data_IF_881741306465
#
_entry.id   IF_881741306465
#
_cell.length_a   1.000
_cell.length_b   1.000
_cell.length_c   1.000
_cell.angle_alpha   90.00
_cell.angle_beta   90.00
_cell.angle_gamma   90.00
#
_symmetry.space_group_name_H-M   'P 1'
#
loop_
_entity.id
_entity.type
_entity.pdbx_description
1 polymer ?
#
# COMPACT_ATOMS: atom_id res chain seq x y z
N UNK A 1 -132.96 -65.39 -50.29
CA UNK A 1 -131.90 -65.40 -49.45
C UNK A 1 -130.00 -66.06 -49.27
N UNK A 2 -131.27 -67.70 -49.35
CA UNK A 2 -129.90 -68.58 -49.13
C UNK A 2 -129.03 -68.84 -50.41
N UNK A 3 -128.87 -68.04 -51.43
CA UNK A 3 -127.82 -68.18 -52.97
C UNK A 3 -126.91 -67.23 -52.48
N UNK A 4 -127.04 -65.56 -51.71
CA UNK A 4 -126.05 -64.99 -51.31
C UNK A 4 -125.55 -65.02 -49.85
N UNK A 5 -125.72 -65.74 -49.61
CA UNK A 5 -124.89 -66.21 -48.25
C UNK A 5 -123.52 -67.34 -48.57
N UNK A 6 -123.78 -67.78 -49.85
CA UNK A 6 -123.28 -69.33 -50.42
C UNK A 6 -122.00 -68.02 -51.29
N UNK A 7 -122.55 -67.46 -52.01
CA UNK A 7 -121.22 -66.44 -52.61
C UNK A 7 -120.76 -65.96 -51.88
N UNK A 8 -120.81 -65.13 -51.01
CA UNK A 8 -120.48 -64.64 -49.74
C UNK A 8 -119.01 -65.45 -48.78
N UNK A 9 -119.58 -66.50 -48.72
CA UNK A 9 -118.84 -67.40 -48.13
C UNK A 9 -117.84 -68.60 -49.60
N UNK A 10 -117.77 -68.03 -50.81
CA UNK A 10 -117.18 -68.83 -51.97
C UNK A 10 -115.91 -67.60 -52.16
N UNK A 11 -116.49 -66.06 -51.91
CA UNK A 11 -115.71 -65.18 -51.85
C UNK A 11 -114.60 -64.94 -50.82
N UNK A 12 -114.79 -65.28 -50.08
CA UNK A 12 -113.97 -65.11 -48.46
C UNK A 12 -112.16 -65.95 -48.78
N UNK A 13 -112.59 -67.04 -49.08
CA UNK A 13 -111.32 -68.09 -49.24
C UNK A 13 -110.32 -67.33 -50.39
N UNK A 14 -111.06 -66.73 -51.21
CA UNK A 14 -110.32 -66.03 -52.65
C UNK A 14 -109.59 -64.62 -52.18
N UNK A 15 -109.97 -63.85 -51.47
CA UNK A 15 -109.95 -62.95 -51.61
C UNK A 15 -108.44 -63.53 -49.72
N UNK A 16 -108.77 -64.30 -49.34
CA UNK A 16 -107.56 -64.72 -48.33
C UNK A 16 -106.44 -64.99 -49.33
N UNK A 17 -106.61 -65.67 -50.45
CA UNK A 17 -105.48 -66.69 -50.93
C UNK A 17 -104.82 -65.37 -51.92
N UNK A 18 -105.15 -64.11 -52.25
CA UNK A 18 -104.74 -63.30 -53.23
C UNK A 18 -103.58 -62.20 -52.19
N UNK A 19 -103.49 -62.25 -51.18
CA UNK A 19 -102.83 -61.71 -50.37
C UNK A 19 -101.59 -62.28 -49.68
N UNK A 20 -101.66 -64.07 -50.31
CA UNK A 20 -100.25 -64.76 -49.83
C UNK A 20 -99.07 -64.39 -50.22
N UNK A 21 -99.10 -63.91 -51.75
CA UNK A 21 -97.92 -64.25 -53.10
C UNK A 21 -97.31 -63.00 -52.38
N UNK A 22 -97.97 -61.81 -52.08
CA UNK A 22 -96.27 -60.26 -51.90
C UNK A 22 -96.46 -60.55 -50.89
N UNK A 23 -97.09 -61.29 -49.67
CA UNK A 23 -96.49 -60.90 -48.01
C UNK A 23 -95.33 -61.87 -47.86
N UNK A 24 -95.34 -63.13 -48.66
CA UNK A 24 -94.24 -63.81 -48.65
C UNK A 24 -93.35 -63.41 -49.03
N UNK A 25 -92.89 -62.67 -50.35
CA UNK A 25 -91.66 -62.18 -51.08
C UNK A 25 -91.15 -61.15 -49.82
N UNK A 26 -92.25 -60.23 -49.49
CA UNK A 26 -92.03 -59.10 -48.50
C UNK A 26 -91.19 -59.44 -47.02
N UNK A 27 -91.68 -60.78 -46.42
CA UNK A 27 -90.87 -61.40 -45.69
C UNK A 27 -89.61 -62.04 -45.51
N UNK A 28 -88.94 -62.88 -47.42
CA UNK A 28 -87.52 -62.85 -47.46
C UNK A 28 -86.72 -61.64 -48.04
N UNK A 29 -87.69 -61.01 -48.48
CA UNK A 29 -87.09 -59.54 -48.72
C UNK A 29 -86.32 -59.01 -47.34
N UNK A 30 -87.40 -59.38 -46.38
CA UNK A 30 -87.30 -58.34 -44.43
C UNK A 30 -86.36 -59.29 -43.90
N UNK A 31 -86.32 -60.91 -43.99
CA UNK A 31 -85.26 -61.63 -43.89
C UNK A 31 -83.78 -61.23 -44.26
N UNK A 32 -83.80 -61.05 -45.50
CA UNK A 32 -82.59 -61.07 -45.85
C UNK A 32 -81.62 -59.38 -45.79
N UNK A 33 -82.81 -58.68 -45.57
CA UNK A 33 -82.37 -57.32 -44.32
C UNK A 33 -81.83 -57.62 -43.18
N UNK A 34 -82.67 -58.01 -42.42
CA UNK A 34 -82.28 -58.77 -41.11
C UNK A 34 -80.94 -59.08 -41.54
N UNK A 35 -81.00 -60.49 -42.15
CA UNK A 35 -79.25 -60.83 -41.90
C UNK A 35 -78.24 -60.15 -42.74
N UNK A 36 -78.56 -59.08 -43.41
CA UNK A 36 -77.53 -58.61 -43.86
C UNK A 36 -77.33 -56.97 -42.80
N UNK A 37 -78.24 -56.82 -42.16
CA UNK A 37 -77.98 -56.18 -40.96
C UNK A 37 -77.20 -56.80 -39.83
N UNK A 38 -77.90 -57.62 -39.54
CA UNK A 38 -76.94 -58.71 -38.67
C UNK A 38 -75.36 -59.02 -39.03
N UNK A 39 -75.31 -59.60 -40.59
CA UNK A 39 -73.84 -59.20 -40.64
C UNK A 39 -73.53 -57.43 -40.71
N UNK A 40 -73.80 -56.84 -40.45
CA UNK A 40 -72.92 -55.58 -40.93
C UNK A 40 -72.78 -55.45 -39.47
N UNK A 41 -73.74 -55.70 -38.91
CA UNK A 41 -73.59 -55.16 -37.03
C UNK A 41 -72.26 -56.06 -36.34
N UNK A 42 -71.89 -57.41 -36.65
CA UNK A 42 -71.29 -58.09 -36.58
C UNK A 42 -69.88 -57.86 -37.39
N UNK A 43 -69.69 -57.22 -37.95
CA UNK A 43 -68.39 -56.61 -38.53
C UNK A 43 -68.15 -55.06 -37.86
N UNK A 44 -68.74 -54.14 -37.48
CA UNK A 44 -68.93 -52.72 -36.86
C UNK A 44 -68.60 -53.09 -35.56
N UNK A 45 -69.01 -54.51 -34.63
CA UNK A 45 -68.54 -54.89 -33.49
C UNK A 45 -67.06 -55.60 -33.33
N UNK A 46 -66.80 -56.12 -34.44
CA UNK A 46 -65.45 -56.59 -34.41
C UNK A 46 -64.61 -55.29 -34.65
N UNK A 47 -64.93 -54.68 -35.83
CA UNK A 47 -64.11 -53.48 -35.59
C UNK A 47 -63.77 -52.23 -34.53
N UNK A 48 -65.33 -52.36 -33.66
CA UNK A 48 -65.03 -51.93 -32.88
C UNK A 48 -64.26 -52.13 -31.05
N UNK A 49 -64.21 -53.50 -31.28
CA UNK A 49 -63.35 -54.43 -30.12
C UNK A 49 -61.80 -54.09 -30.64
N UNK A 50 -61.56 -53.89 -31.91
CA UNK A 50 -60.48 -53.96 -32.22
C UNK A 50 -60.01 -52.66 -32.02
N UNK A 51 -60.37 -51.74 -32.32
CA UNK A 51 -60.07 -49.90 -32.05
C UNK A 51 -60.02 -49.58 -30.48
N UNK A 52 -60.56 -50.56 -29.48
CA UNK A 52 -60.85 -50.40 -28.10
C UNK A 52 -59.55 -51.25 -27.77
N UNK A 53 -59.32 -51.93 -27.75
CA UNK A 53 -57.85 -52.70 -27.89
C UNK A 53 -56.87 -52.02 -28.43
N UNK A 54 -56.94 -51.41 -29.53
CA UNK A 54 -56.01 -50.58 -29.75
C UNK A 54 -55.69 -49.54 -29.19
N UNK A 55 -56.99 -48.63 -28.06
CA UNK A 55 -57.00 -47.51 -27.58
C UNK A 55 -56.27 -48.11 -26.38
N UNK A 56 -56.65 -49.38 -26.00
CA UNK A 56 -56.07 -49.25 -24.68
C UNK A 56 -54.42 -49.80 -24.64
N UNK A 57 -53.77 -50.48 -25.21
CA UNK A 57 -52.86 -50.36 -25.71
C UNK A 57 -51.74 -49.29 -25.90
N UNK A 58 -52.66 -48.53 -26.61
CA UNK A 58 -51.45 -46.44 -26.26
C UNK A 58 -52.27 -46.35 -25.37
N UNK A 59 -52.75 -45.82 -24.93
CA UNK A 59 -53.14 -45.31 -23.35
C UNK A 59 -51.76 -46.28 -22.26
N UNK A 60 -51.64 -47.28 -22.44
CA UNK A 60 -50.95 -47.96 -21.36
C UNK A 60 -49.75 -47.40 -22.47
N UNK A 61 -49.13 -48.05 -23.39
CA UNK A 61 -47.99 -47.00 -23.58
C UNK A 61 -47.82 -45.48 -23.74
N UNK A 62 -48.39 -44.57 -23.39
CA UNK A 62 -48.27 -43.60 -23.22
C UNK A 62 -47.92 -43.49 -21.51
N UNK A 63 -48.96 -44.35 -20.73
CA UNK A 63 -48.44 -44.04 -19.67
C UNK A 63 -47.21 -44.49 -19.14
N UNK A 64 -46.85 -45.47 -19.39
CA UNK A 64 -45.50 -46.27 -19.44
C UNK A 64 -44.24 -44.96 -20.15
N UNK A 65 -44.07 -44.81 -20.90
CA UNK A 65 -43.66 -43.51 -21.35
C UNK A 65 -43.61 -42.31 -20.64
N UNK A 66 -44.71 -41.98 -19.82
CA UNK A 66 -44.96 -40.70 -19.06
C UNK A 66 -43.97 -40.96 -17.96
N UNK A 67 -44.01 -42.62 -17.44
CA UNK A 67 -43.43 -42.87 -16.14
C UNK A 67 -42.08 -43.18 -16.60
N UNK A 68 -41.63 -43.15 -17.64
CA UNK A 68 -39.96 -42.97 -17.68
C UNK A 68 -39.41 -41.84 -18.20
N UNK A 69 -40.45 -41.07 -18.65
CA UNK A 69 -39.87 -39.64 -18.78
C UNK A 69 -40.01 -38.76 -17.25
N UNK A 70 -40.99 -39.10 -16.45
CA UNK A 70 -40.50 -38.39 -15.10
C UNK A 70 -39.32 -39.03 -14.05
N UNK A 71 -39.01 -40.52 -14.31
CA UNK A 71 -37.78 -41.04 -13.62
C UNK A 71 -36.49 -40.50 -14.51
N UNK A 72 -36.26 -40.36 -15.87
CA UNK A 72 -35.47 -39.79 -16.35
C UNK A 72 -34.85 -38.01 -16.03
N UNK A 73 -36.40 -37.48 -15.70
CA UNK A 73 -36.07 -36.12 -15.48
C UNK A 73 -35.78 -36.02 -13.88
N UNK A 74 -36.39 -36.91 -13.39
CA UNK A 74 -36.06 -36.99 -11.56
C UNK A 74 -34.57 -37.27 -11.61
N UNK A 75 -33.76 -38.13 -12.36
CA UNK A 75 -32.49 -38.46 -12.79
C UNK A 75 -31.47 -37.32 -12.60
N UNK A 76 -32.00 -36.79 -13.66
CA UNK A 76 -31.24 -34.92 -14.18
C UNK A 76 -31.08 -34.24 -13.05
N UNK A 77 -32.39 -34.26 -12.61
CA UNK A 77 -32.37 -33.33 -11.36
C UNK A 77 -31.26 -33.69 -9.77
N UNK A 78 -31.52 -34.89 -9.57
CA UNK A 78 -30.45 -35.67 -9.24
C UNK A 78 -29.10 -34.84 -9.26
N UNK A 79 -28.59 -35.33 -10.78
CA UNK A 79 -27.45 -35.55 -10.75
C UNK A 79 -26.84 -33.78 -11.37
N UNK A 80 -27.67 -32.66 -11.28
CA UNK A 80 -27.82 -31.35 -11.28
C UNK A 80 -27.30 -31.39 -9.90
N UNK A 81 -28.23 -31.27 -9.07
CA UNK A 81 -28.14 -31.32 -7.77
C UNK A 81 -26.80 -31.61 -6.81
N UNK A 82 -26.20 -33.27 -7.28
CA UNK A 82 -25.09 -33.51 -6.78
C UNK A 82 -23.96 -32.96 -7.48
N UNK A 83 -23.82 -32.33 -8.60
CA UNK A 83 -22.75 -31.95 -9.03
C UNK A 83 -22.83 -30.80 -8.67
N UNK A 84 -23.78 -29.62 -8.48
CA UNK A 84 -23.56 -28.20 -7.72
C UNK A 84 -23.32 -28.81 -6.31
N UNK A 85 -23.68 -29.83 -5.36
CA UNK A 85 -23.09 -30.03 -4.39
C UNK A 85 -21.71 -30.36 -4.35
N UNK A 86 -21.30 -30.71 -5.01
CA UNK A 86 -19.70 -31.40 -4.96
C UNK A 86 -18.92 -29.78 -5.49
N UNK A 87 -19.29 -29.07 -6.71
CA UNK A 87 -18.67 -28.07 -6.87
C UNK A 87 -18.63 -27.00 -6.30
N UNK A 88 -19.44 -26.51 -4.67
CA UNK A 88 -19.47 -25.57 -4.40
C UNK A 88 -18.24 -26.33 -2.90
N UNK A 89 -18.46 -27.65 -2.53
CA UNK A 89 -17.74 -28.65 -1.94
C UNK A 89 -16.31 -28.04 -2.30
N UNK A 90 -15.78 -28.43 -3.72
CA UNK A 90 -14.83 -28.09 -4.20
C UNK A 90 -13.76 -26.33 -3.67
N UNK A 91 -15.26 -25.79 -4.45
CA UNK A 91 -14.83 -24.31 -3.96
C UNK A 91 -14.50 -23.88 -2.67
N UNK A 92 -14.90 -24.50 -1.36
CA UNK A 92 -14.84 -24.08 -0.07
C UNK A 92 -13.27 -25.20 -0.17
N UNK A 93 -12.97 -26.15 -0.24
CA UNK A 93 -11.86 -26.71 -0.23
C UNK A 93 -10.82 -25.87 -0.73
N UNK A 94 -10.70 -25.13 -2.02
CA UNK A 94 -9.61 -25.16 -2.79
C UNK A 94 -9.57 -23.21 -2.05
N UNK A 95 -10.75 -22.79 -1.62
CA UNK A 95 -10.67 -21.45 -0.73
C UNK A 95 -9.75 -21.54 0.81
N UNK A 96 -10.39 -22.86 1.44
CA UNK A 96 -9.43 -22.88 2.53
C UNK A 96 -8.06 -22.96 2.22
N UNK A 97 -7.51 -23.68 1.20
CA UNK A 97 -6.48 -23.79 0.92
C UNK A 97 -5.55 -22.69 0.66
N UNK A 98 -6.10 -21.59 -0.10
CA UNK A 98 -5.74 -20.47 -0.63
C UNK A 98 -6.05 -19.75 0.56
N UNK A 99 -6.80 -19.50 1.46
CA UNK A 99 -6.42 -18.66 2.76
C UNK A 99 -5.40 -19.58 3.43
N UNK A 100 -5.02 -20.60 3.66
CA UNK A 100 -4.13 -21.32 4.64
C UNK A 100 -2.76 -20.39 4.23
N UNK A 101 -2.79 -20.86 2.91
CA UNK A 101 -1.49 -20.28 2.17
C UNK A 101 -0.77 -18.88 2.32
N UNK A 102 -2.26 -17.94 1.98
CA UNK A 102 -2.16 -16.79 2.09
C UNK A 102 -1.62 -16.00 3.79
N UNK A 103 -2.10 -16.80 4.84
CA UNK A 103 -1.99 -16.27 6.17
C UNK A 103 -0.33 -16.99 6.34
N UNK A 104 0.36 -18.11 6.08
CA UNK A 104 1.44 -18.42 6.10
C UNK A 104 2.42 -17.45 5.22
N UNK A 105 1.97 -17.08 4.41
CA UNK A 105 2.87 -15.95 3.49
C UNK A 105 2.91 -14.58 4.31
N UNK A 106 1.78 -13.96 4.65
CA UNK A 106 1.60 -12.99 5.68
C UNK A 106 2.63 -13.36 7.27
N UNK A 107 2.49 -14.62 7.43
CA UNK A 107 3.58 -14.78 8.91
C UNK A 107 4.66 -14.45 8.38
N UNK A 108 5.35 -15.48 7.27
CA UNK A 108 7.01 -15.11 7.24
C UNK A 108 7.08 -13.71 7.02
N UNK A 109 6.07 -12.87 6.43
CA UNK A 109 6.29 -11.78 5.60
C UNK A 109 6.24 -10.42 6.94
N UNK A 110 6.11 -11.42 7.47
CA UNK A 110 5.86 -10.09 9.17
C UNK A 110 6.84 -10.83 9.61
N UNK A 111 7.62 -12.13 9.67
CA UNK A 111 8.79 -11.91 10.35
C UNK A 111 10.19 -11.49 10.03
N UNK A 112 10.33 -11.69 8.42
CA UNK A 112 11.16 -11.13 7.93
C UNK A 112 11.20 -9.60 8.07
N UNK A 113 10.08 -8.70 7.74
CA UNK A 113 10.11 -7.15 8.61
C UNK A 113 10.31 -7.21 9.62
N UNK A 114 9.91 -7.91 10.63
CA UNK A 114 10.65 -7.68 11.84
C UNK A 114 11.63 -7.87 12.25
N UNK A 115 12.57 -8.62 11.30
CA UNK A 115 14.03 -9.23 11.37
C UNK A 115 15.25 -7.96 10.69
N UNK A 116 14.44 -7.01 8.89
CA UNK A 116 14.52 -6.43 8.90
C UNK A 116 14.84 -4.98 9.47
N UNK A 117 13.78 -4.52 10.71
CA UNK A 117 13.83 -3.51 11.37
C UNK A 117 14.92 -3.60 12.06
N UNK A 118 15.02 -4.80 12.90
CA UNK A 118 15.79 -5.00 13.73
C UNK A 118 17.38 -4.77 13.50
N UNK A 119 17.93 -5.29 12.11
CA UNK A 119 19.15 -4.87 11.74
C UNK A 119 18.92 -3.88 11.61
N UNK A 120 18.14 -2.92 10.62
CA UNK A 120 18.30 -1.60 10.32
C UNK A 120 18.37 -0.74 11.78
N UNK A 121 17.73 -1.02 12.51
CA UNK A 121 17.74 0.02 13.97
C UNK A 121 19.19 -0.61 14.68
N UNK A 122 19.69 -1.69 14.78
CA UNK A 122 21.22 -1.52 14.94
C UNK A 122 22.04 -1.06 14.09
N UNK A 123 22.30 -1.10 12.46
CA UNK A 123 23.03 -0.46 11.78
C UNK A 123 23.20 0.87 11.64
N UNK A 124 21.63 1.65 12.16
CA UNK A 124 21.39 2.76 12.32
C UNK A 124 22.20 3.44 13.85
N UNK A 125 21.84 2.72 14.71
CA UNK A 125 23.24 3.12 16.07
C UNK A 125 24.56 3.06 15.72
N UNK A 126 24.68 1.79 15.15
CA UNK A 126 26.22 1.79 14.85
C UNK A 126 26.77 2.59 14.33
N UNK A 127 25.94 3.70 13.04
CA UNK A 127 26.07 4.52 12.26
C UNK A 127 26.51 6.05 13.15
N UNK A 128 25.49 6.37 14.13
CA UNK A 128 25.35 7.24 14.62
C UNK A 128 26.58 7.62 15.53
N UNK A 129 26.46 5.90 16.12
CA UNK A 129 27.99 6.26 17.49
C UNK A 129 29.37 6.79 16.39
N UNK A 130 29.64 6.11 15.14
CA UNK A 130 30.60 6.36 14.48
C UNK A 130 30.60 8.10 13.93
N UNK A 131 29.43 8.93 13.89
CA UNK A 131 28.92 10.17 13.47
C UNK A 131 29.45 10.89 14.48
N UNK A 132 29.07 10.38 16.17
CA UNK A 132 29.43 10.94 17.60
C UNK A 132 31.24 11.01 17.53
N UNK A 133 31.81 9.96 17.45
CA UNK A 133 32.74 9.70 16.98
C UNK A 133 33.89 10.74 16.08
N UNK A 134 33.26 11.04 15.06
CA UNK A 134 34.23 11.74 13.91
C UNK A 134 33.87 13.17 14.04
N UNK A 135 32.61 13.85 14.56
CA UNK A 135 32.29 15.11 15.35
C UNK A 135 33.37 15.34 16.17
N UNK A 136 33.44 14.29 17.39
CA UNK A 136 34.77 14.86 18.18
C UNK A 136 36.10 15.01 17.76
N UNK A 137 36.54 13.91 17.33
CA UNK A 137 37.75 14.06 16.42
C UNK A 137 38.28 15.08 15.52
N UNK A 138 36.79 15.72 14.77
CA UNK A 138 37.02 16.73 13.80
C UNK A 138 36.91 18.27 15.58
N UNK A 139 36.31 18.31 16.37
CA UNK A 139 36.21 18.77 17.63
C UNK A 139 37.71 19.66 17.44
N UNK A 140 38.52 18.03 18.23
CA UNK A 140 39.93 18.11 18.67
C UNK A 140 40.70 18.29 17.10
N UNK A 141 40.89 18.64 16.06
CA UNK A 141 41.45 19.06 14.77
C UNK A 141 41.19 20.63 14.96
N UNK A 142 40.45 20.78 14.81
CA UNK A 142 39.90 22.47 14.98
C UNK A 142 40.36 23.16 16.11
N UNK A 143 39.93 22.54 17.22
CA UNK A 143 40.77 23.03 18.27
C UNK A 143 42.28 23.45 18.17
N UNK A 144 43.04 21.97 17.68
CA UNK A 144 44.65 21.76 17.34
C UNK A 144 45.16 23.42 16.35
N UNK A 145 44.14 23.43 15.58
CA UNK A 145 44.67 24.41 14.30
C UNK A 145 44.12 25.29 15.19
N UNK A 146 43.54 25.78 15.41
CA UNK A 146 43.28 27.22 16.21
C UNK A 146 44.57 27.50 17.67
N UNK A 147 44.97 26.50 17.82
CA UNK A 147 46.64 26.67 19.11
C UNK A 147 47.22 26.68 17.91
N UNK A 148 47.73 25.66 16.88
CA UNK A 148 48.76 26.03 15.80
C UNK A 148 48.63 27.51 15.00
N UNK A 149 47.18 28.13 14.73
CA UNK A 149 47.24 29.45 13.99
C UNK A 149 47.47 30.49 15.27
N UNK A 150 47.27 30.06 16.55
CA UNK A 150 47.33 31.00 17.57
C UNK A 150 49.05 31.60 17.62
N UNK A 151 49.90 30.12 17.98
CA UNK A 151 50.94 30.53 18.04
C UNK A 151 51.99 31.05 16.38
N UNK A 152 51.77 30.31 15.42
CA UNK A 152 51.72 31.18 14.45
C UNK A 152 52.05 32.51 14.17
N UNK A 153 50.73 33.44 14.39
CA UNK A 153 50.57 34.67 14.43
C UNK A 153 51.28 35.32 15.39
N UNK A 154 51.90 34.74 16.68
CA UNK A 154 52.18 35.60 17.76
C UNK A 154 53.95 34.99 17.31
N UNK A 155 54.18 33.75 16.45
CA UNK A 155 55.69 34.04 16.57
C UNK A 155 56.21 35.13 15.20
N UNK A 156 55.15 35.21 14.18
CA UNK A 156 54.95 36.34 13.34
C UNK A 156 55.11 38.34 13.73
N UNK A 157 54.28 37.84 14.80
CA UNK A 157 54.37 39.28 15.87
C UNK A 157 55.53 39.34 16.18
N UNK A 158 56.03 38.25 17.02
CA UNK A 158 57.74 38.58 17.45
C UNK A 158 58.38 38.49 16.17
N UNK A 159 58.69 38.33 15.41
CA UNK A 159 59.22 39.20 14.12
C UNK A 159 59.00 40.26 13.71
N UNK A 160 58.18 40.56 13.84
CA UNK A 160 57.45 42.28 13.15
C UNK A 160 58.37 43.03 14.37
N UNK A 161 58.10 43.00 15.76
CA UNK A 161 58.72 43.12 17.10
C UNK A 161 60.46 43.08 16.85
N UNK A 162 61.04 42.53 16.36
CA UNK A 162 62.52 42.57 16.25
C UNK A 162 62.59 43.27 15.53
N UNK A 163 61.93 43.73 14.27
CA UNK A 163 62.14 44.37 13.21
C UNK A 163 61.94 45.75 13.89
N UNK A 164 60.95 46.01 14.72
CA UNK A 164 60.46 47.67 14.99
C UNK A 164 59.23 48.02 14.17
N UNK A 165 58.59 47.23 13.68
CA UNK A 165 57.29 46.82 12.82
C UNK A 165 56.06 46.81 14.19
N UNK A 166 56.20 48.38 15.14
CA UNK A 166 54.97 47.62 16.34
C UNK A 166 53.66 47.77 16.13
N UNK A 167 53.11 48.07 15.05
CA UNK A 167 51.31 48.09 14.28
C UNK A 167 51.34 46.74 13.67
N UNK A 168 52.19 46.09 13.34
CA UNK A 168 52.41 44.43 12.56
C UNK A 168 52.12 43.86 13.69
N UNK A 169 53.43 44.05 14.55
CA UNK A 169 53.61 42.80 15.49
C UNK A 169 52.30 42.90 16.26
N UNK A 170 51.62 44.16 16.68
CA UNK A 170 50.41 44.36 17.41
C UNK A 170 49.18 43.78 17.06
N UNK A 171 49.06 43.72 15.66
CA UNK A 171 47.80 43.36 15.06
C UNK A 171 48.00 41.63 15.14
N UNK A 172 49.39 41.46 15.30
CA UNK A 172 49.38 39.83 14.91
C UNK A 172 49.35 38.90 16.48
N UNK A 173 49.50 39.60 17.73
CA UNK A 173 49.27 39.32 19.00
C UNK A 173 48.25 39.09 18.83
N UNK A 174 47.24 40.44 18.65
CA UNK A 174 45.83 40.33 18.59
C UNK A 174 45.57 39.19 17.98
N UNK A 175 45.15 38.86 16.60
CA UNK A 175 44.93 37.87 16.11
C UNK A 175 45.45 36.49 17.17
N UNK A 176 46.38 36.28 17.08
CA UNK A 176 47.40 35.17 17.99
C UNK A 176 46.48 35.16 18.81
N UNK A 177 45.88 36.09 19.99
CA UNK A 177 44.96 35.88 21.47
C UNK A 177 43.61 35.49 20.64
N UNK A 178 42.90 35.69 19.19
CA UNK A 178 41.49 35.56 19.13
C UNK A 178 41.17 34.08 18.93
N UNK A 179 42.77 33.40 18.02
CA UNK A 179 42.63 31.95 18.08
C UNK A 179 42.77 31.47 19.02
N UNK A 180 43.39 31.69 19.91
CA UNK A 180 43.62 30.73 20.99
C UNK A 180 42.42 30.96 22.29
N UNK A 181 42.04 32.18 22.23
CA UNK A 181 40.70 32.54 22.93
C UNK A 181 39.57 31.39 22.33
N UNK A 182 39.51 31.14 20.98
CA UNK A 182 37.98 30.64 20.07
C UNK A 182 38.13 28.98 21.03
N UNK A 183 38.44 28.73 21.92
CA UNK A 183 38.90 27.50 22.34
C UNK A 183 37.33 27.04 23.24
N UNK A 184 36.50 26.52 22.07
CA UNK A 184 35.31 26.48 22.83
C UNK A 184 35.70 24.64 23.46
N UNK A 185 36.33 24.44 24.73
CA UNK A 185 35.93 23.41 25.88
C UNK A 185 35.31 22.00 25.01
N UNK A 186 36.05 21.55 24.71
CA UNK A 186 35.93 20.21 24.37
C UNK A 186 36.46 19.45 25.99
N UNK A 187 35.93 18.66 26.52
CA UNK A 187 35.67 18.76 27.81
C UNK A 187 36.92 17.85 28.52
N UNK A 188 37.44 16.80 27.27
CA UNK A 188 38.43 15.24 27.19
C UNK A 188 39.86 16.20 26.95
N UNK A 189 40.31 17.58 26.50
CA UNK A 189 41.57 17.73 26.72
C UNK A 189 42.26 18.18 28.31
N UNK A 190 41.42 18.37 29.17
CA UNK A 190 42.30 18.72 30.32
C UNK A 190 43.57 17.87 30.79
N UNK A 191 43.84 17.21 29.43
CA UNK A 191 45.51 16.34 30.76
C UNK A 191 46.58 17.09 29.63
N UNK A 192 46.93 18.20 29.88
CA UNK A 192 48.51 18.29 30.41
C UNK A 192 48.80 19.21 29.03
N UNK A 193 49.17 20.44 28.80
CA UNK A 193 50.31 21.14 29.15
C UNK A 193 50.43 22.43 29.23
N UNK A 194 49.40 23.36 28.43
CA UNK A 194 49.33 24.99 28.00
C UNK A 194 48.18 24.94 28.23
N UNK A 195 47.64 26.59 29.06
CA UNK A 195 46.46 26.77 29.33
C UNK A 195 46.10 27.40 28.10
N UNK A 196 45.41 27.21 27.28
CA UNK A 196 45.02 28.51 25.93
C UNK A 196 44.76 30.09 26.58
N UNK A 197 43.67 29.79 27.47
CA UNK A 197 43.19 30.93 28.13
C UNK A 197 44.32 31.90 28.86
N UNK A 198 44.96 31.09 29.63
CA UNK A 198 46.64 32.11 30.27
C UNK A 198 47.61 32.52 28.52
N UNK A 199 47.34 31.96 27.78
CA UNK A 199 48.02 32.38 26.29
C UNK A 199 47.82 33.51 25.84
N UNK A 200 46.51 33.15 26.18
CA UNK A 200 45.21 34.36 25.18
C UNK A 200 45.45 35.49 25.82
N UNK A 201 45.50 35.62 27.25
CA UNK A 201 45.92 36.52 28.15
C UNK A 201 47.42 37.27 28.02
N UNK A 202 48.63 36.11 28.01
CA UNK A 202 49.67 37.27 27.72
C UNK A 202 49.96 37.20 26.37
N UNK A 203 49.38 37.13 25.16
CA UNK A 203 48.99 38.29 24.09
C UNK A 203 48.52 38.84 24.01
N UNK A 204 47.22 39.26 24.90
CA UNK A 204 46.91 40.53 25.09
C UNK A 204 47.42 41.46 25.87
N UNK A 205 48.20 41.05 26.67
CA UNK A 205 49.28 42.00 27.43
C UNK A 205 50.21 42.29 26.79
N UNK A 206 51.09 41.77 25.98
CA UNK A 206 52.16 41.87 25.61
C UNK A 206 51.40 42.94 23.56
N UNK A 207 50.20 42.66 23.45
CA UNK A 207 49.59 43.82 22.73
C UNK A 207 49.51 44.87 23.28
N UNK A 208 48.75 45.14 24.14
CA UNK A 208 48.81 46.25 25.05
C UNK A 208 50.43 47.10 25.65
N UNK A 209 51.06 46.07 26.18
CA UNK A 209 52.30 46.98 25.92
C UNK A 209 53.37 47.23 24.90
N UNK A 210 52.89 46.70 23.58
CA UNK A 210 53.15 47.67 22.50
C UNK A 210 52.94 48.76 21.97
N UNK A 211 51.04 48.74 22.13
CA UNK A 211 50.94 50.01 22.10
C UNK A 211 51.57 51.14 22.96
N UNK A 212 51.80 51.24 24.44
CA UNK A 212 52.26 52.12 24.54
C UNK A 212 53.71 52.48 24.57
N UNK A 213 54.30 51.64 23.69
CA UNK A 213 55.34 52.38 22.89
C UNK A 213 55.56 52.48 20.94
N UNK A 214 54.03 52.70 20.93
CA UNK A 214 53.83 53.48 19.55
C UNK A 214 53.58 54.62 19.20
N UNK A 215 55.15 55.48 19.07
CA UNK A 215 55.22 56.77 18.72
C UNK A 215 54.38 57.14 17.74
N UNK A 216 53.74 57.94 17.23
CA UNK A 216 53.15 58.26 16.06
C UNK A 216 53.70 59.42 15.65
N UNK A 217 54.11 59.59 14.40
CA UNK A 217 55.03 60.72 14.05
C UNK A 217 53.36 62.06 13.23
N UNK A 218 53.34 63.00 13.24
CA UNK A 218 52.10 63.54 12.63
C UNK A 218 51.88 63.73 11.34
N UNK A 219 53.16 63.24 10.57
CA UNK A 219 52.79 63.07 9.16
C UNK A 219 52.43 61.81 8.71
N UNK A 220 52.21 60.67 9.42
CA UNK A 220 51.43 59.59 9.06
C UNK A 220 50.26 58.89 9.42
N UNK A 221 49.71 60.44 10.05
CA UNK A 221 48.09 60.29 10.51
C UNK A 221 47.08 59.38 9.75
N UNK A 222 46.94 59.44 8.45
CA UNK A 222 45.78 58.71 8.00
C UNK A 222 45.76 57.47 7.80
N UNK A 223 46.86 57.18 7.64
CA UNK A 223 47.49 55.28 7.30
C UNK A 223 47.31 54.97 8.25
N UNK A 224 47.69 55.00 9.61
CA UNK A 224 47.63 54.93 11.03
C UNK A 224 45.81 54.99 11.69
N UNK A 225 45.51 56.15 11.19
CA UNK A 225 43.92 55.63 11.49
C UNK A 225 43.16 54.87 10.57
N UNK A 226 43.78 54.60 9.05
CA UNK A 226 42.83 53.22 9.10
C UNK A 226 43.60 51.86 9.29
N UNK A 227 44.69 51.79 10.04
CA UNK A 227 45.47 50.75 10.28
C UNK A 227 44.35 50.21 11.91
N UNK A 228 44.07 51.58 12.76
CA UNK A 228 43.20 51.39 14.29
C UNK A 228 41.93 51.12 13.66
N UNK A 229 41.37 51.45 12.87
CA UNK A 229 40.19 51.29 12.27
C UNK A 229 39.88 49.46 12.13
N UNK A 230 41.09 49.21 11.91
CA UNK A 230 40.96 47.64 11.66
C UNK A 230 41.12 46.98 12.31
N UNK A 231 42.09 47.40 13.49
CA UNK A 231 42.35 46.54 14.86
C UNK A 231 41.43 46.42 15.82
N UNK A 232 40.21 47.80 15.44
CA UNK A 232 39.11 47.96 16.38
C UNK A 232 38.00 47.35 15.94
N UNK A 233 37.45 46.67 14.14
CA UNK A 233 37.21 45.77 13.90
C UNK A 233 37.56 44.62 14.12
N UNK A 234 39.09 44.08 14.66
CA UNK A 234 39.17 43.27 14.48
C UNK A 234 38.82 42.36 16.35
N UNK A 235 39.19 43.69 17.44
CA UNK A 235 38.06 43.70 18.65
C UNK A 235 36.94 43.57 18.80
N UNK A 236 36.17 43.74 17.51
CA UNK A 236 34.65 43.67 17.74
C UNK A 236 34.23 42.15 17.53
N UNK A 237 35.33 40.89 17.15
CA UNK A 237 34.76 39.99 16.80
C UNK A 237 35.38 38.93 18.12
N UNK A 238 35.83 39.67 19.31
CA UNK A 238 36.26 38.95 20.28
C UNK A 238 34.68 39.63 21.49
N UNK A 239 33.95 39.73 21.38
CA UNK A 239 32.52 39.86 22.11
C UNK A 239 31.95 37.96 22.52
N UNK A 240 32.48 37.13 21.62
CA UNK A 240 32.63 35.37 21.25
C UNK A 240 33.38 35.11 23.45
N UNK A 241 33.91 36.24 23.73
CA UNK A 241 34.45 35.88 24.88
C UNK A 241 33.95 36.01 26.50
N UNK A 242 33.72 34.94 27.18
CA UNK A 242 33.14 34.91 28.74
C UNK A 242 33.62 35.65 29.48
N UNK A 243 34.97 35.29 29.40
CA UNK A 243 36.16 35.83 30.32
C UNK A 243 36.07 36.78 30.82
N UNK A 244 36.30 37.25 31.80
CA UNK A 244 36.22 38.95 32.61
C UNK A 244 37.06 39.77 32.14
N UNK A 245 38.67 39.28 32.37
CA UNK A 245 40.02 39.55 32.27
C UNK A 245 40.57 39.46 30.84
N UNK A 246 39.82 38.70 29.77
CA UNK A 246 40.20 39.11 28.84
C UNK A 246 39.51 40.03 28.07
N UNK A 247 37.97 40.28 28.43
CA UNK A 247 37.38 41.03 28.14
C UNK A 247 37.84 42.85 28.44
N UNK A 248 38.16 42.95 29.65
CA UNK A 248 38.52 43.73 30.10
C UNK A 248 40.09 44.22 29.67
N UNK A 249 40.70 43.04 29.21
CA UNK A 249 42.22 43.77 28.38
C UNK A 249 42.09 44.73 27.32
N UNK A 250 40.95 43.74 26.41
CA UNK A 250 39.86 44.14 24.96
C UNK A 250 39.75 45.60 25.39
N UNK A 251 38.48 45.95 26.73
CA UNK A 251 38.00 46.83 26.44
C UNK A 251 39.37 47.90 26.79
N UNK A 252 40.51 47.68 27.52
CA UNK A 252 41.56 48.74 27.90
C UNK A 252 42.40 49.05 26.41
N UNK A 253 42.83 47.77 25.52
CA UNK A 253 43.29 47.51 24.03
C UNK A 253 42.76 48.94 23.37
N UNK A 254 41.30 49.12 23.21
CA UNK A 254 40.33 49.64 22.23
C UNK A 254 40.43 50.74 22.83
N UNK A 255 40.57 50.96 24.10
CA UNK A 255 40.58 52.64 24.47
C UNK A 255 41.98 53.57 24.32
N UNK A 256 43.46 52.67 24.96
CA UNK A 256 43.89 52.99 24.31
C UNK A 256 44.32 52.96 22.79
N UNK A 257 43.87 52.77 21.77
CA UNK A 257 43.84 52.79 20.35
C UNK A 257 42.80 53.69 20.11
N UNK A 258 41.82 54.19 20.64
CA UNK A 258 41.14 55.12 20.41
C UNK A 258 41.48 56.55 20.88
N UNK A 259 43.03 56.92 21.93
CA UNK A 259 43.50 58.16 21.97
C UNK A 259 44.26 58.18 21.23
N UNK A 260 44.86 57.55 19.97
CA UNK A 260 45.51 57.74 18.97
C UNK A 260 45.11 58.51 17.65
N UNK A 261 43.35 58.74 17.44
CA UNK A 261 42.89 59.45 16.63
C UNK A 261 42.02 60.11 17.18
N UNK A 262 42.90 61.73 17.14
CA UNK A 262 42.22 62.82 17.55
C UNK A 262 42.41 63.87 15.88
#
# INVERSE_FOLDING_TARGET
>A
MKKILVILLLISPIISISQRGPLTKRIEQLENDIKKTNKTQDSILIELNKKSSELTRTTNTKETLEKELLFYRAKEDYFISALNRQESRFAVILTSILAILALLSFGVLRYELAKIKGFTKKKISEQTLKIIEHKDKLKGIDTNLNLALGNINMSIGAHFKQNNDLINSLKYYLIGAKHLGEWKLSKNLIEKKKDPLRLTINNLIAAKQLLDNIIIDNSLTEDVNKQIKKLNKLLDNYSIFENQEIIHLIAQIRVDLNNYIK
#
